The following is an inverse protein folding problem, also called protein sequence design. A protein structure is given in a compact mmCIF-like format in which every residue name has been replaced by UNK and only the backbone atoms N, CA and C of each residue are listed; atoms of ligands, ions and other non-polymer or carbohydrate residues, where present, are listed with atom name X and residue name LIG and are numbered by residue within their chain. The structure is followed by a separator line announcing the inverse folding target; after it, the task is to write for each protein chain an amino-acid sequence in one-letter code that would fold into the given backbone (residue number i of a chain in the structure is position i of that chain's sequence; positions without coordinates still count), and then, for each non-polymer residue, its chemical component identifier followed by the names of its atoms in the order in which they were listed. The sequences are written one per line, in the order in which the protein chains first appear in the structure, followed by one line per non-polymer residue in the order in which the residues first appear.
data_IF_156620298297
#
_entry.id   IF_156620298297
#
_cell.length_a   1.000
_cell.length_b   1.000
_cell.length_c   1.000
_cell.angle_alpha   90.00
_cell.angle_beta   90.00
_cell.angle_gamma   90.00
#
_symmetry.space_group_name_H-M   'P 1'
#
loop_
_entity.id
_entity.type
_entity.pdbx_description
1 polymer ?
#
# COMPACT_ATOMS: atom_id res chain seq x y z
N UNK A 1 20.63 6.72 -7.03
CA UNK A 1 19.66 6.88 -6.45
C UNK A 1 19.62 6.23 -4.81
N UNK A 2 19.29 7.28 -4.00
CA UNK A 2 19.99 6.45 -2.35
C UNK A 2 18.56 6.90 -1.24
N UNK A 3 17.38 5.52 -1.20
CA UNK A 3 16.91 5.31 -0.46
C UNK A 3 16.69 4.85 1.02
N UNK A 4 16.36 5.58 1.94
CA UNK A 4 16.19 5.25 3.40
C UNK A 4 14.68 4.59 3.59
N UNK A 5 14.65 3.30 4.07
CA UNK A 5 13.40 3.19 4.62
C UNK A 5 13.56 3.20 6.37
N UNK A 6 12.73 4.00 6.88
CA UNK A 6 13.05 3.65 8.38
C UNK A 6 11.62 3.53 9.06
N UNK A 7 11.82 2.14 9.20
CA UNK A 7 10.75 0.91 9.76
C UNK A 7 10.69 0.86 11.36
N UNK A 8 8.94 1.06 11.79
CA UNK A 8 8.66 0.80 13.24
C UNK A 8 7.84 -0.85 12.68
N UNK A 9 8.61 -1.40 13.29
CA UNK A 9 7.86 -2.81 13.68
C UNK A 9 6.36 -2.82 14.59
N UNK A 10 5.39 -3.16 13.48
CA UNK A 10 4.34 -3.19 14.14
C UNK A 10 3.81 -4.68 14.49
N UNK A 11 3.37 -4.61 15.97
CA UNK A 11 3.47 -5.89 16.34
C UNK A 11 2.12 -6.06 17.43
N UNK A 12 1.18 -4.98 17.23
CA UNK A 12 -0.13 -4.81 17.50
C UNK A 12 -0.93 -3.29 16.81
N UNK A 13 -2.52 -3.50 17.29
CA UNK A 13 -2.97 -2.45 16.81
C UNK A 13 -3.73 -2.40 18.05
N UNK A 14 -4.75 -0.83 18.40
CA UNK A 14 -5.39 -0.79 19.09
C UNK A 14 -6.27 0.46 18.75
N UNK A 15 -7.37 0.50 19.07
CA UNK A 15 -8.24 2.05 18.68
C UNK A 15 -8.01 3.04 20.49
N UNK A 16 -7.62 4.21 19.87
CA UNK A 16 -7.33 5.01 20.56
C UNK A 16 -8.01 6.43 20.50
N UNK A 17 -7.48 7.32 21.25
CA UNK A 17 -7.85 8.66 21.30
C UNK A 17 -7.08 9.36 20.10
N UNK A 18 -5.92 9.24 19.97
CA UNK A 18 -4.64 9.19 19.22
C UNK A 18 -3.99 8.41 18.30
N UNK A 19 -4.15 8.80 16.88
CA UNK A 19 -3.28 7.47 15.78
C UNK A 19 -1.83 7.57 16.22
N UNK A 20 -0.68 7.28 16.66
CA UNK A 20 0.35 7.18 17.13
C UNK A 20 1.30 5.82 17.36
N UNK A 21 2.38 5.70 17.15
CA UNK A 21 2.90 3.91 17.64
C UNK A 21 3.68 4.25 18.95
N UNK A 22 3.39 3.39 19.97
CA UNK A 22 4.56 2.96 20.97
C UNK A 22 4.19 1.36 21.10
N UNK A 23 5.70 1.14 21.69
CA UNK A 23 5.94 -0.68 22.07
C UNK A 23 5.63 -1.16 21.03
N UNK A 24 5.90 -0.81 20.04
CA UNK A 24 5.24 -1.92 18.80
C UNK A 24 3.87 -1.83 18.15
N UNK A 25 2.83 -1.34 19.09
CA UNK A 25 1.53 -1.08 18.64
C UNK A 25 1.58 0.33 18.55
N UNK A 26 0.70 0.25 16.82
CA UNK A 26 -0.31 1.41 16.05
C UNK A 26 -1.67 1.63 17.26
N UNK A 27 -1.56 2.72 18.05
CA UNK A 27 -2.71 3.36 17.90
C UNK A 27 -3.53 3.84 17.21
N UNK A 28 -4.86 4.08 17.32
CA UNK A 28 -5.60 4.48 15.55
C UNK A 28 -6.70 5.32 16.10
N UNK A 29 -6.81 6.43 16.05
CA UNK A 29 -8.11 7.04 16.37
C UNK A 29 -9.13 7.00 15.17
N UNK A 30 -9.96 5.82 15.59
CA UNK A 30 -11.08 5.52 14.81
C UNK A 30 -11.58 6.74 13.75
N UNK A 31 -12.53 7.67 14.65
CA UNK A 31 -13.14 8.67 14.27
C UNK A 31 -12.68 9.32 13.37
N UNK A 32 -11.20 9.76 13.26
CA UNK A 32 -10.85 10.78 12.81
C UNK A 32 -10.23 10.30 11.55
N UNK A 33 -9.80 8.80 11.63
CA UNK A 33 -9.41 7.47 10.25
C UNK A 33 -10.34 7.83 9.28
N UNK A 34 -11.46 7.24 10.22
CA UNK A 34 -13.12 7.59 9.21
C UNK A 34 -13.14 9.01 8.76
N UNK A 35 -13.15 9.78 9.32
CA UNK A 35 -13.52 11.42 8.89
C UNK A 35 -12.83 11.64 7.60
N UNK A 36 -11.64 11.26 7.94
CA UNK A 36 -10.43 11.98 6.50
C UNK A 36 -11.00 10.75 5.62
N UNK A 37 -11.25 9.84 5.44
CA UNK A 37 -12.09 9.23 3.95
C UNK A 37 -13.62 9.53 3.70
N UNK A 38 -14.11 10.09 4.86
CA UNK A 38 -15.69 10.30 4.49
C UNK A 38 -15.66 11.89 3.71
N UNK A 39 -14.63 12.49 3.73
CA UNK A 39 -14.37 13.46 2.51
C UNK A 39 -14.62 13.38 1.86
N UNK A 40 -14.62 12.07 1.10
CA UNK A 40 -15.05 11.57 -0.20
C UNK A 40 -16.52 11.59 -0.36
N UNK A 41 -16.91 12.51 -0.81
CA UNK A 41 -18.54 12.18 -0.79
C UNK A 41 -19.57 11.69 -1.77
N UNK A 42 -18.30 10.72 -2.16
CA UNK A 42 -18.54 9.56 -3.29
C UNK A 42 -19.39 8.10 -2.19
N UNK A 43 -18.88 8.08 -1.03
CA UNK A 43 -19.08 7.15 -0.01
C UNK A 43 -20.13 7.38 0.78
N UNK A 44 -21.57 6.55 1.14
CA UNK A 44 -22.39 6.53 1.64
C UNK A 44 -21.95 6.19 3.44
N UNK A 45 -21.25 5.37 3.28
CA UNK A 45 -20.61 4.39 4.82
C UNK A 45 -19.23 4.43 4.45
N UNK A 46 -18.68 4.62 5.65
CA UNK A 46 -16.96 4.30 5.67
C UNK A 46 -17.08 4.03 7.30
N UNK A 47 -16.37 2.83 7.19
CA UNK A 47 -16.06 2.03 8.45
C UNK A 47 -14.68 1.42 8.35
N UNK A 48 -14.15 1.41 10.22
CA UNK A 48 -12.82 0.87 10.11
C UNK A 48 -12.77 0.11 11.04
N UNK A 49 -12.32 -1.26 10.78
CA UNK A 49 -12.64 -2.08 11.82
C UNK A 49 -10.44 -2.68 11.74
N UNK A 50 -10.19 -3.81 13.12
CA UNK A 50 -9.00 -3.96 13.30
C UNK A 50 -8.98 -5.95 13.32
N UNK A 51 -8.03 -6.58 12.26
CA UNK A 51 -7.64 -8.16 12.44
C UNK A 51 -6.58 -8.06 12.55
N UNK A 52 -5.90 -8.19 14.14
CA UNK A 52 -5.01 -9.06 14.10
C UNK A 52 -4.12 -10.72 14.03
N UNK A 53 -2.85 -10.90 13.38
CA UNK A 53 -2.63 -12.42 13.31
C UNK A 53 -3.08 -13.06 14.60
N UNK A 54 -4.05 -14.27 13.83
CA UNK A 54 -4.31 -15.44 14.97
C UNK A 54 -5.77 -14.95 15.62
N UNK A 55 -6.77 -13.97 14.90
CA UNK A 55 -7.63 -13.69 15.36
C UNK A 55 -8.92 -14.91 14.50
N UNK A 56 -9.68 -15.21 15.11
CA UNK A 56 -10.80 -16.18 14.48
C UNK A 56 -11.55 -15.13 13.47
N UNK A 57 -11.29 -14.38 12.71
CA UNK A 57 -11.91 -13.50 11.55
C UNK A 57 -11.27 -14.04 10.38
N UNK A 58 -12.39 -13.72 9.17
CA UNK A 58 -12.06 -13.74 7.94
C UNK A 58 -12.78 -12.01 7.11
N UNK A 59 -11.50 -11.32 6.71
CA UNK A 59 -12.10 -10.51 5.90
C UNK A 59 -12.09 -10.85 4.52
N UNK A 60 -13.24 -9.67 4.33
CA UNK A 60 -13.86 -10.10 2.91
C UNK A 60 -14.86 -8.89 2.94
N UNK A 61 -15.07 -8.50 1.55
CA UNK A 61 -14.46 -8.84 0.51
C UNK A 61 -13.29 -7.65 0.11
N UNK A 62 -12.08 -8.30 0.18
CA UNK A 62 -10.63 -7.79 -0.20
C UNK A 62 -10.74 -7.13 -1.51
N UNK A 63 -9.63 -6.01 -1.82
CA UNK A 63 -9.86 -5.19 -3.05
C UNK A 63 -8.39 -5.16 -3.29
N UNK A 64 -7.51 -4.27 -2.23
CA UNK A 64 -6.47 -3.88 -1.95
C UNK A 64 -5.93 -3.97 -0.94
N UNK A 65 -4.36 -3.74 -0.82
CA UNK A 65 -4.09 -4.34 0.83
C UNK A 65 -2.67 -3.16 0.67
N UNK A 66 -2.69 -2.05 1.01
CA UNK A 66 -1.48 -1.15 0.94
C UNK A 66 -0.73 -0.89 2.45
N UNK A 67 0.68 -0.87 2.38
CA UNK A 67 1.39 -0.56 3.74
C UNK A 67 1.09 0.91 3.65
N UNK A 68 1.40 1.72 5.51
CA UNK A 68 1.27 2.33 5.43
C UNK A 68 2.82 3.25 5.09
N UNK A 69 3.28 4.13 4.82
CA UNK A 69 4.17 4.33 4.06
C UNK A 69 4.05 5.81 4.07
N UNK A 70 4.68 7.11 4.27
CA UNK A 70 5.22 8.09 4.06
C UNK A 70 6.75 9.06 3.98
N UNK A 71 6.64 10.16 3.37
CA UNK A 71 8.49 10.43 2.91
C UNK A 71 8.24 11.51 4.54
N UNK A 72 9.52 11.38 5.35
CA UNK A 72 9.66 11.68 6.50
C UNK A 72 9.95 13.16 5.81
N UNK A 73 8.88 14.02 7.06
CA UNK A 73 8.89 16.16 7.22
C UNK A 73 8.12 16.15 5.84
N UNK A 74 7.20 15.37 5.34
CA UNK A 74 6.07 15.48 4.70
C UNK A 74 5.02 14.74 4.93
N UNK A 75 4.11 14.84 4.34
CA UNK A 75 2.40 14.54 4.69
C UNK A 75 1.65 13.39 2.89
N UNK A 76 2.96 13.29 2.45
CA UNK A 76 2.92 12.56 1.10
C UNK A 76 3.63 11.46 0.97
N UNK A 77 3.26 10.74 -0.27
CA UNK A 77 4.02 9.38 -0.60
C UNK A 77 3.53 9.18 -2.27
N UNK A 78 2.36 8.33 -2.20
CA UNK A 78 2.50 7.75 -3.53
C UNK A 78 2.28 9.01 -4.71
N UNK A 79 3.65 9.22 -5.78
CA UNK A 79 3.38 10.08 -6.74
C UNK A 79 2.21 10.05 -7.54
N UNK A 80 1.73 11.26 -8.21
CA UNK A 80 0.52 11.72 -8.68
C UNK A 80 -0.92 11.22 -8.18
N UNK A 81 -0.94 10.37 -6.58
CA UNK A 81 -1.87 10.35 -5.98
C UNK A 81 -2.10 11.31 -4.77
N UNK A 82 -1.45 11.05 -3.86
CA UNK A 82 -1.00 11.70 -2.42
C UNK A 82 0.29 11.93 -2.28
N UNK A 83 0.88 12.71 -3.46
CA UNK A 83 2.07 13.49 -3.69
C UNK A 83 2.46 13.69 -5.07
N UNK A 84 3.05 15.28 -5.21
CA UNK A 84 3.31 15.28 -6.79
C UNK A 84 3.70 14.78 -7.40
N UNK A 85 3.54 14.68 -8.45
CA UNK A 85 4.05 13.80 -10.15
C UNK A 85 5.59 14.46 -9.87
N UNK A 86 6.29 13.07 -9.27
CA UNK A 86 8.13 13.44 -8.92
C UNK A 86 8.30 12.07 -9.05
N UNK A 87 9.48 12.03 -9.68
CA UNK A 87 10.60 10.35 -9.50
C UNK A 87 10.60 10.18 -7.81
N UNK A 88 10.71 9.13 -7.71
CA UNK A 88 10.17 8.25 -6.61
C UNK A 88 11.77 7.74 -6.67
N UNK A 89 11.75 7.25 -4.82
CA UNK A 89 13.75 6.08 -4.69
C UNK A 89 14.42 6.59 -4.25
N UNK A 90 14.03 8.17 -3.93
CA UNK A 90 15.32 8.85 -2.93
C UNK A 90 14.51 9.84 -1.52
N UNK A 91 15.78 9.76 -1.02
CA UNK A 91 15.10 9.94 0.51
C UNK A 91 14.47 9.24 1.22
N UNK A 92 14.09 9.85 2.89
CA UNK A 92 13.95 9.34 3.82
C UNK A 92 11.98 8.85 4.18
N UNK A 93 12.00 7.53 3.81
CA UNK A 93 10.86 7.14 3.83
C UNK A 93 10.50 6.52 5.52
N UNK A 94 9.08 7.04 6.42
CA UNK A 94 8.44 6.15 7.14
C UNK A 94 8.12 5.04 6.63
N UNK A 95 7.82 3.85 7.38
CA UNK A 95 7.42 2.41 6.98
C UNK A 95 6.49 1.84 8.50
N UNK A 96 5.38 2.03 8.51
CA UNK A 96 5.21 0.76 9.19
C UNK A 96 4.88 -0.25 9.41
N UNK A 97 6.04 -0.94 9.42
CA UNK A 97 6.22 -2.35 8.60
C UNK A 97 5.42 -3.70 9.63
N UNK A 98 4.26 -4.50 8.92
CA UNK A 98 3.76 -5.16 9.81
C UNK A 98 2.14 -4.76 9.63
N UNK A 99 1.88 -3.85 9.46
CA UNK A 99 0.92 -3.03 9.68
C UNK A 99 0.74 -2.66 8.37
N UNK A 100 -1.27 -2.89 7.43
CA UNK A 100 -1.70 -3.18 6.46
C UNK A 100 -3.27 -2.26 6.24
N UNK A 101 -3.42 -1.79 5.63
CA UNK A 101 -4.72 -1.10 5.32
C UNK A 101 -5.26 -1.80 3.99
N UNK A 102 -6.31 -2.69 4.21
CA UNK A 102 -7.31 -3.92 3.37
C UNK A 102 -8.24 -3.06 3.19
N UNK A 103 -8.59 -2.50 2.09
CA UNK A 103 -9.75 -1.83 1.19
C UNK A 103 -10.65 -3.15 1.21
N UNK A 104 -11.91 -2.98 1.31
CA UNK A 104 -13.35 -3.76 1.27
C UNK A 104 -14.19 -3.16 1.17
N UNK A 105 -14.91 -3.73 0.56
CA UNK A 105 -16.49 -3.22 -0.45
C UNK A 105 -17.05 -3.87 -1.33
N UNK A 106 -18.42 -3.55 -1.74
CA UNK A 106 -19.09 -4.28 -2.66
C UNK A 106 -19.20 -3.78 -4.33
N UNK A 107 -17.84 -4.06 -5.26
CA UNK A 107 -17.74 -3.86 -6.29
C UNK A 107 -18.31 -4.55 -7.37
N UNK A 108 -17.64 -5.94 -7.50
CA UNK A 108 -18.51 -6.62 -8.55
C UNK A 108 -18.27 -8.21 -8.62
N UNK A 109 -19.38 -8.78 -8.14
CA UNK A 109 -19.15 -10.26 -8.59
C UNK A 109 -19.22 -11.00 -7.25
N UNK A 110 -18.83 -12.54 -6.97
CA UNK A 110 -18.27 -13.52 -6.27
C UNK A 110 -16.76 -13.42 -6.36
N UNK A 111 -16.47 -12.93 -6.86
CA UNK A 111 -14.99 -12.98 -7.51
C UNK A 111 -13.85 -12.24 -6.42
N UNK A 112 -14.46 -11.48 -5.51
CA UNK A 112 -13.55 -11.07 -4.53
C UNK A 112 -12.98 -11.79 -3.20
N UNK A 113 -11.63 -11.39 -2.77
CA UNK A 113 -10.14 -11.89 -2.25
C UNK A 113 -11.16 -12.09 -0.90
N UNK A 114 -10.36 -13.08 0.04
CA UNK A 114 -10.64 -12.67 1.43
C UNK A 114 -9.26 -13.32 2.36
N UNK A 115 -8.85 -12.85 3.62
CA UNK A 115 -7.86 -13.22 4.14
C UNK A 115 -8.57 -13.98 5.76
N UNK A 116 -7.78 -15.52 5.63
CA UNK A 116 -8.38 -15.90 6.49
C UNK A 116 -7.43 -15.94 7.75
N UNK A 117 -7.76 -15.11 8.83
CA UNK A 117 -6.50 -14.50 10.40
C UNK A 117 -5.94 -16.03 10.84
N UNK A 118 -6.64 -16.98 11.33
CA UNK A 118 -6.46 -18.15 11.68
C UNK A 118 -6.47 -19.74 11.05
N UNK A 119 -8.01 -19.71 10.31
CA UNK A 119 -7.78 -20.87 9.57
C UNK A 119 -7.11 -21.35 8.17
N UNK A 120 -7.55 -22.55 7.37
CA UNK A 120 -6.40 -23.11 6.93
C UNK A 120 -5.88 -22.07 5.62
N UNK A 121 -6.95 -20.92 5.53
CA UNK A 121 -6.48 -20.05 4.13
C UNK A 121 -5.49 -19.55 4.97
N UNK A 122 -5.20 -19.28 6.21
CA UNK A 122 -3.73 -17.96 6.86
C UNK A 122 -2.82 -18.51 6.04
N UNK A 123 -2.35 -19.96 6.06
CA UNK A 123 -0.69 -20.12 5.42
C UNK A 123 -0.38 -19.89 3.95
N UNK A 124 -1.67 -19.55 3.15
CA UNK A 124 -1.56 -19.22 1.74
C UNK A 124 -1.60 -17.68 1.29
N UNK A 125 -1.76 -16.70 2.15
CA UNK A 125 -1.44 -15.55 2.49
C UNK A 125 -0.76 -14.51 3.35
N UNK A 126 0.43 -13.81 2.64
CA UNK A 126 1.26 -12.94 3.67
C UNK A 126 0.61 -12.19 4.68
N UNK A 127 -0.97 -11.63 4.59
CA UNK A 127 -1.71 -10.80 5.03
C UNK A 127 -2.39 -11.16 6.54
N UNK A 128 -2.32 -12.65 6.77
CA UNK A 128 -2.59 -13.08 7.91
C UNK A 128 -1.65 -12.86 9.16
N UNK A 129 -0.62 -12.38 8.55
CA UNK A 129 0.62 -12.23 9.49
C UNK A 129 0.90 -10.90 9.66
N UNK A 130 -0.29 -9.63 9.05
CA UNK A 130 0.01 -8.91 9.25
C UNK A 130 -0.86 -8.10 10.13
N UNK A 131 -0.82 -7.11 11.08
CA UNK A 131 -1.93 -6.25 11.12
C UNK A 131 -2.76 -5.49 10.63
N UNK A 132 -3.80 -5.34 10.21
CA UNK A 132 -4.60 -5.14 9.34
C UNK A 132 -5.65 -4.27 9.61
N UNK A 133 -5.44 -2.94 9.45
CA UNK A 133 -6.52 -2.24 9.49
C UNK A 133 -7.81 -2.15 8.16
N UNK A 134 -8.59 -2.85 8.52
CA UNK A 134 -9.71 -2.72 7.45
C UNK A 134 -10.50 -1.33 7.02
N UNK A 135 -10.51 -1.34 5.86
CA UNK A 135 -11.32 0.26 5.47
C UNK A 135 -12.70 -0.40 4.78
N UNK A 136 -13.51 -0.76 5.38
CA UNK A 136 -15.23 -0.98 4.39
C UNK A 136 -15.48 0.43 4.44
N UNK A 137 -16.26 0.36 3.10
CA UNK A 137 -16.88 1.77 2.61
C UNK A 137 -17.94 1.19 1.70
N UNK A 138 -19.14 1.85 1.29
CA UNK A 138 -19.98 2.03 0.82
C UNK A 138 -19.67 2.91 -0.57
N UNK A 139 -20.61 2.60 -2.02
CA UNK A 139 -21.19 3.68 -2.68
C UNK A 139 -22.20 4.71 -2.22
N UNK A 140 -21.90 5.73 -2.68
CA UNK A 140 -23.86 6.82 -2.91
C UNK A 140 -24.32 6.03 -4.21
N UNK A 141 -25.54 6.30 -3.70
CA UNK A 141 -26.73 5.62 -4.93
C UNK A 141 -26.19 5.67 -6.10
N UNK A 142 -26.19 5.10 -7.27
CA UNK A 142 -26.27 5.65 -8.55
C UNK A 142 -24.36 5.58 -8.93
N UNK A 143 -23.76 5.64 -8.49
CA UNK A 143 -22.21 5.90 -8.56
C UNK A 143 -21.91 4.71 -9.71
N UNK A 144 -21.33 5.24 -10.65
CA UNK A 144 -20.56 4.16 -12.13
C UNK A 144 -19.16 3.33 -11.03
N UNK A 145 -19.28 2.31 -11.52
CA UNK A 145 -18.58 1.01 -10.94
C UNK A 145 -17.07 1.71 -11.07
N UNK A 146 -16.90 2.19 -12.43
CA UNK A 146 -15.10 2.36 -12.11
C UNK A 146 -15.09 3.45 -11.30
N UNK A 147 -15.71 4.81 -11.46
CA UNK A 147 -15.70 5.66 -10.13
C UNK A 147 -15.55 5.20 -8.47
N UNK A 148 -16.58 4.28 -8.84
CA UNK A 148 -16.33 3.72 -7.46
C UNK A 148 -14.98 2.95 -7.24
N UNK A 149 -15.11 2.04 -8.34
CA UNK A 149 -13.20 1.50 -7.80
C UNK A 149 -12.08 2.41 -7.72
N UNK A 150 -12.09 3.39 -8.63
CA UNK A 150 -10.97 4.08 -8.60
C UNK A 150 -11.05 5.33 -6.97
N UNK A 151 -12.60 5.48 -6.20
CA UNK A 151 -12.67 6.42 -5.32
C UNK A 151 -11.98 5.17 -4.10
N UNK A 152 -12.69 4.00 -4.03
CA UNK A 152 -11.76 2.33 -3.49
C UNK A 152 -10.50 3.01 -2.98
N UNK A 153 -9.62 3.03 -4.43
CA UNK A 153 -8.41 2.89 -4.49
C UNK A 153 -8.02 4.15 -3.84
N UNK A 154 -7.95 4.95 -4.08
CA UNK A 154 -7.67 6.38 -3.40
C UNK A 154 -7.73 6.30 -1.52
N UNK A 155 -9.26 6.08 -1.30
CA UNK A 155 -9.30 5.65 0.19
C UNK A 155 -8.56 4.90 0.77
N UNK A 156 -7.85 4.18 0.56
CA UNK A 156 -6.87 2.98 0.55
C UNK A 156 -5.78 3.68 0.89
N UNK A 157 -5.20 4.45 -0.45
CA UNK A 157 -4.05 4.78 -0.12
C UNK A 157 -3.90 5.60 1.12
N UNK A 158 -4.72 6.82 1.03
CA UNK A 158 -5.37 7.72 1.46
C UNK A 158 -5.11 7.20 2.89
N UNK A 159 -5.73 6.34 3.50
CA UNK A 159 -5.32 5.85 4.90
C UNK A 159 -4.41 5.28 5.07
N UNK A 160 -3.90 5.09 4.07
CA UNK A 160 -2.42 4.52 4.04
C UNK A 160 -1.37 5.51 4.68
N UNK A 161 -1.06 6.77 4.03
CA UNK A 161 -0.80 7.98 4.39
C UNK A 161 -0.82 8.51 5.24
N UNK A 162 -1.85 8.77 5.66
CA UNK A 162 -2.80 9.43 7.11
C UNK A 162 -2.05 8.83 8.29
N UNK A 163 -2.10 7.47 7.99
CA UNK A 163 -1.29 6.56 9.16
C UNK A 163 -0.41 6.60 9.72
N UNK A 164 0.43 6.83 8.63
CA UNK A 164 1.88 6.71 8.82
C UNK A 164 2.20 8.29 8.84
N UNK A 165 1.16 9.20 8.04
CA UNK A 165 2.08 10.54 8.83
C UNK A 165 1.47 11.39 10.48
N UNK A 166 0.60 10.48 11.04
CA UNK A 166 0.24 10.93 12.41
C UNK A 166 1.09 10.12 13.06
N UNK A 167 1.72 9.14 12.76
CA UNK A 167 2.62 8.46 13.13
C UNK A 167 4.19 9.45 13.47
N UNK A 168 4.60 9.66 12.25
CA UNK A 168 5.68 10.75 11.96
C UNK A 168 5.71 12.02 12.65
N UNK A 169 4.38 12.54 12.81
CA UNK A 169 4.22 14.02 13.63
C UNK A 169 4.30 13.81 15.27
N UNK A 170 4.78 12.37 15.75
CA UNK A 170 4.49 12.05 17.05
C UNK A 170 5.91 11.48 17.31
N UNK A 171 5.98 11.70 18.77
CA UNK A 171 7.48 10.99 19.03
C UNK A 171 7.99 9.78 18.86
N UNK A 172 8.86 9.15 17.78
CA UNK A 172 8.65 8.30 17.13
C UNK A 172 9.72 7.41 16.60
N UNK A 173 11.09 6.38 16.69
CA UNK A 173 11.69 6.14 16.57
C UNK A 173 12.15 4.76 15.37
N UNK A 174 12.92 5.34 14.57
CA UNK A 174 13.21 3.61 13.41
C UNK A 174 13.41 2.37 14.33
N UNK A 175 12.89 1.29 14.71
CA UNK A 175 13.77 0.20 15.17
C UNK A 175 14.54 -0.27 13.93
N UNK A 176 13.96 -0.42 12.79
CA UNK A 176 15.62 -0.26 11.51
C UNK A 176 15.39 0.58 10.23
N UNK A 177 16.34 0.86 9.64
CA UNK A 177 16.66 1.96 8.75
C UNK A 177 17.42 0.82 7.59
N UNK A 178 16.54 0.41 6.72
CA UNK A 178 17.44 0.22 5.28
C UNK A 178 17.61 0.93 4.73
N UNK A 179 18.58 0.57 4.00
CA UNK A 179 19.16 2.10 2.69
C UNK A 179 19.36 1.01 1.43
N UNK A 180 18.73 1.74 0.78
CA UNK A 180 18.94 1.19 -0.87
C UNK A 180 19.47 2.48 -1.78
N UNK A 181 20.71 1.90 -2.04
CA UNK A 181 21.99 3.14 -2.83
C UNK A 181 22.27 2.28 -3.96
N UNK A 182 21.72 2.88 -5.21
CA UNK A 182 22.83 2.38 -6.57
C UNK A 182 22.16 3.27 -7.44
N UNK A 183 23.93 3.41 -8.04
CA UNK A 183 24.11 4.52 -9.46
C UNK A 183 22.65 4.26 -10.06
N UNK A 184 23.21 5.03 -11.16
CA UNK A 184 22.28 4.26 -13.04
C UNK A 184 23.53 3.30 -13.27
N UNK A 185 23.04 2.73 -14.49
CA UNK A 185 23.58 1.56 -15.37
C UNK A 185 25.17 1.47 -15.59
N UNK A 186 25.26 2.42 -15.94
CA UNK A 186 27.25 3.14 -16.10
C UNK A 186 28.12 2.94 -15.04
N UNK A 187 27.25 3.62 -13.61
CA UNK A 187 28.06 3.74 -12.77
C UNK A 187 28.23 1.91 -12.22
N UNK A 188 26.98 1.35 -11.87
CA UNK A 188 27.18 0.20 -11.18
C UNK A 188 27.72 -1.00 -12.41
N UNK A 189 27.99 -0.90 -13.14
CA UNK A 189 28.66 -1.02 -14.53
C UNK A 189 30.07 -1.61 -14.40
N UNK A 190 30.47 -0.69 -14.16
CA UNK A 190 32.06 0.26 -13.82
C UNK A 190 32.48 -0.08 -12.76
N UNK A 191 31.62 0.09 -11.85
CA UNK A 191 31.70 -0.46 -10.04
C UNK A 191 32.23 -1.88 -9.92
N UNK A 192 31.27 -2.85 -10.82
CA UNK A 192 31.04 -4.25 -10.77
C UNK A 192 31.03 -4.61 -12.12
N UNK A 193 32.26 -4.49 -12.84
CA UNK A 193 32.76 -5.12 -14.27
C UNK A 193 32.77 -6.93 -14.19
N UNK A 194 32.56 -7.42 -13.38
CA UNK A 194 32.60 -8.73 -13.17
C UNK A 194 31.24 -9.56 -12.98
N UNK A 195 30.09 -8.65 -12.89
CA UNK A 195 28.70 -9.42 -12.18
C UNK A 195 28.32 -9.19 -13.67
N UNK A 196 27.46 -10.61 -13.66
CA UNK A 196 26.33 -10.87 -15.02
C UNK A 196 25.39 -9.56 -14.85
N UNK A 197 25.42 -8.66 -16.63
CA UNK A 197 23.90 -7.52 -16.47
C UNK A 197 22.19 -8.08 -16.81
N UNK A 198 22.04 -7.85 -15.38
CA UNK A 198 20.25 -8.10 -15.49
C UNK A 198 19.69 -6.97 -15.46
N UNK A 199 18.55 -7.29 -16.51
CA UNK A 199 17.36 -6.66 -17.08
C UNK A 199 16.16 -7.31 -16.61
N UNK A 200 15.23 -6.84 -15.42
CA UNK A 200 14.30 -7.54 -15.05
C UNK A 200 12.69 -6.56 -15.88
N UNK A 201 12.33 -7.96 -16.44
CA UNK A 201 11.08 -7.61 -16.98
C UNK A 201 9.86 -7.73 -16.23
N UNK A 202 9.09 -6.74 -15.14
CA UNK A 202 7.91 -6.83 -14.45
C UNK A 202 6.93 -6.48 -15.40
N UNK A 203 6.20 -7.69 -15.62
CA UNK A 203 5.06 -8.16 -16.34
C UNK A 203 3.80 -7.47 -15.24
N UNK A 204 3.04 -6.42 -15.29
CA UNK A 204 2.44 -5.97 -14.95
C UNK A 204 0.81 -5.83 -15.48
N UNK A 205 -0.34 -6.87 -15.32
CA UNK A 205 -1.61 -7.03 -15.21
C UNK A 205 -2.50 -5.69 -15.67
N UNK A 206 -2.65 -5.21 -16.47
CA UNK A 206 -3.25 -3.96 -17.42
C UNK A 206 -3.97 -4.33 -18.37
N UNK A 207 -5.24 -4.72 -18.22
CA UNK A 207 -6.91 -5.77 -19.18
C UNK A 207 -7.65 -4.75 -19.32
N UNK A 208 -7.96 -3.39 -18.51
CA UNK A 208 -9.07 -2.65 -18.08
C UNK A 208 -9.51 -2.73 -16.64
N UNK A 209 -11.13 -2.10 -16.99
CA UNK A 209 -11.33 -1.79 -14.94
C UNK A 209 -11.28 -3.39 -14.33
N UNK A 210 -10.94 -3.32 -13.45
CA UNK A 210 -10.41 -3.97 -12.19
C UNK A 210 -9.34 -4.77 -12.25
N UNK A 211 -8.80 -4.84 -13.36
CA UNK A 211 -7.48 -5.35 -13.63
C UNK A 211 -5.97 -4.34 -14.21
N UNK A 212 -6.47 -2.68 -14.18
CA UNK A 212 -5.47 -2.16 -14.22
C UNK A 212 -4.49 -1.81 -12.97
N UNK A 213 -2.91 -1.28 -13.73
CA UNK A 213 -1.70 -1.24 -12.38
C UNK A 213 -1.28 0.33 -12.98
N UNK A 214 -1.40 1.13 -11.77
CA UNK A 214 -0.57 2.23 -11.69
C UNK A 214 0.98 2.32 -12.06
N UNK A 215 1.22 3.12 -12.45
CA UNK A 215 2.61 3.83 -12.69
C UNK A 215 3.19 5.14 -12.39
N UNK A 216 2.86 5.91 -11.41
CA UNK A 216 3.04 7.74 -11.37
C UNK A 216 1.66 8.29 -11.54
N UNK A 217 0.66 7.19 -10.87
CA UNK A 217 -0.57 7.09 -11.05
C UNK A 217 -0.92 7.35 -12.52
N UNK A 218 -0.35 7.14 -13.54
CA UNK A 218 -0.53 7.07 -14.90
C UNK A 218 -0.85 5.32 -14.74
N UNK A 219 -2.61 5.39 -15.76
CA UNK A 219 -2.58 3.55 -16.13
C UNK A 219 -1.59 3.15 -17.14
N UNK A 220 -1.05 2.01 -16.86
CA UNK A 220 -0.26 1.55 -17.78
C UNK A 220 -0.86 0.97 -19.13
N UNK A 221 -1.95 0.72 -19.47
CA UNK A 221 -2.53 0.38 -20.24
C UNK A 221 -1.73 1.07 -21.68
N UNK A 222 -2.02 2.07 -21.90
CA UNK A 222 -1.32 3.40 -22.87
C UNK A 222 -0.13 3.26 -22.83
N UNK A 223 0.70 3.24 -21.40
CA UNK A 223 1.93 2.66 -21.54
C UNK A 223 3.06 2.20 -22.20
N UNK A 224 4.43 3.00 -22.70
CA UNK A 224 5.18 2.16 -23.34
C UNK A 224 6.26 1.44 -22.18
N UNK A 225 6.85 0.35 -22.37
CA UNK A 225 7.84 -0.45 -21.30
C UNK A 225 9.34 1.20 -21.09
N UNK A 226 8.27 1.11 -20.08
CA UNK A 226 9.36 1.96 -19.00
C UNK A 226 10.12 1.96 -18.45
N UNK A 227 11.49 1.86 -18.27
CA UNK A 227 13.00 1.38 -17.21
C UNK A 227 13.14 2.39 -15.95
N UNK A 228 12.77 1.68 -14.88
CA UNK A 228 12.58 2.09 -13.46
C UNK A 228 14.08 1.75 -13.09
N UNK A 229 14.42 2.92 -11.85
CA UNK A 229 15.32 2.72 -11.18
C UNK A 229 14.11 1.45 -9.97
N UNK A 230 14.72 0.49 -9.35
CA UNK A 230 14.18 -0.18 -8.48
C UNK A 230 13.66 0.22 -7.21
N UNK A 231 14.34 1.36 -6.90
CA UNK A 231 14.13 2.15 -5.75
C UNK A 231 12.33 2.75 -5.94
N UNK A 232 12.16 3.32 -7.20
CA UNK A 232 10.95 3.80 -7.49
C UNK A 232 9.83 3.15 -7.19
N UNK A 233 9.81 1.69 -7.56
CA UNK A 233 9.03 0.43 -7.27
C UNK A 233 9.20 0.56 -5.71
N UNK A 234 10.22 0.41 -4.77
CA UNK A 234 10.47 0.40 -3.72
C UNK A 234 9.49 1.24 -2.76
N UNK A 235 9.47 2.30 -3.81
CA UNK A 235 9.23 4.21 -3.02
C UNK A 235 7.75 4.63 -3.82
N UNK A 236 7.09 3.31 -3.58
CA UNK A 236 5.12 3.67 -3.93
C UNK A 236 4.96 4.34 -5.51
N UNK A 237 6.01 4.41 -6.65
CA UNK A 237 5.60 4.52 -7.54
C UNK A 237 4.58 3.50 -8.43
N UNK A 238 4.24 2.33 -8.42
CA UNK A 238 3.55 1.43 -8.60
C UNK A 238 2.03 1.16 -7.74
N UNK A 239 1.21 1.31 -7.90
CA UNK A 239 -0.20 0.88 -7.85
C UNK A 239 -1.03 -0.18 -7.84
N UNK A 240 -1.66 -0.66 -7.48
CA UNK A 240 -2.69 -2.21 -8.02
C UNK A 240 -4.04 -1.09 -8.05
N UNK A 241 -5.10 -1.62 -9.44
CA UNK A 241 -5.87 -1.53 -9.33
C UNK A 241 -6.93 -2.51 -9.66
N UNK A 242 -6.44 -3.83 -9.39
CA UNK A 242 -6.92 -5.28 -9.83
C UNK A 242 -7.55 -5.47 -8.07
N UNK A 243 -8.50 -5.79 -8.82
CA UNK A 243 -10.30 -6.07 -7.70
C UNK A 243 -10.40 -7.42 -8.02
N UNK A 244 -10.49 -8.15 -8.92
CA UNK A 244 -11.37 -9.26 -9.36
C UNK A 244 -10.17 -10.77 -9.25
N UNK A 245 -9.17 -11.47 -9.50
CA UNK A 245 -8.92 -12.41 -9.40
C UNK A 245 -7.79 -12.38 -8.02
N UNK A 246 -7.91 -12.47 -6.78
CA UNK A 246 -7.33 -12.74 -5.97
C UNK A 246 -5.93 -13.44 -6.04
N UNK A 247 -5.82 -14.81 -6.70
CA UNK A 247 -4.37 -15.80 -6.73
C UNK A 247 -3.73 -14.88 -7.52
N UNK A 248 -4.18 -14.38 -8.51
CA UNK A 248 -3.48 -13.82 -10.21
C UNK A 248 -3.16 -12.32 -9.38
N UNK A 249 -3.61 -11.73 -8.92
CA UNK A 249 -3.48 -10.30 -8.31
C UNK A 249 -2.31 -9.88 -7.77
N UNK A 250 -1.28 -8.73 -8.23
CA UNK A 250 -0.37 -7.68 -7.16
C UNK A 250 -1.03 -7.14 -6.73
N UNK A 251 -1.15 -7.45 -5.02
CA UNK A 251 -1.69 -5.79 -4.58
C UNK A 251 -0.24 -4.69 -4.48
N UNK A 252 -1.06 -3.42 -3.54
CA UNK A 252 -0.25 -2.37 -3.74
C UNK A 252 1.36 -2.84 -2.97
N UNK A 253 0.64 -3.56 -1.81
CA UNK A 253 1.87 -4.19 -0.83
C UNK A 253 2.55 -5.10 -1.88
N UNK A 254 2.75 -5.86 -2.70
CA UNK A 254 3.17 -6.55 -3.01
C UNK A 254 4.04 -5.76 -4.04
N UNK A 255 3.93 -4.95 -4.59
CA UNK A 255 4.52 -3.79 -5.28
C UNK A 255 5.32 -3.15 -4.70
N UNK A 256 5.42 -2.85 -3.19
CA UNK A 256 6.09 -1.83 -2.18
C UNK A 256 7.17 -3.12 -1.70
N UNK A 257 7.39 -4.65 -1.63
CA UNK A 257 7.79 -6.16 -1.21
C UNK A 257 8.24 -6.32 -2.32
N UNK A 258 8.14 -6.30 -3.61
CA UNK A 258 8.70 -7.34 -4.75
C UNK A 258 9.98 -8.04 -4.54
N UNK A 259 9.98 -9.23 -4.44
CA UNK A 259 10.65 -10.14 -4.07
C UNK A 259 12.37 -9.95 -4.76
N UNK A 260 12.47 -9.39 -6.04
CA UNK A 260 13.29 -9.30 -7.76
C UNK A 260 13.64 -7.97 -7.13
N UNK A 261 12.93 -7.23 -6.86
CA UNK A 261 13.61 -5.38 -6.87
C UNK A 261 14.17 -5.78 -5.44
#
# INVERSE_FOLDING_TARGET
MRLELHKIHITGLAFAEKTYTSGGTLFINKADAEAVIAEDRRFSKVEIDIACPGDSTRIIPVKDIVEPRVKIGKDTYFPGFFAPMEKAGTGETLVLDGAAVVTCGPIVGFQEGFIDMSGTGALYTPFSQTYNIVLYVEPTENLEKHQYEAALREAGLKLAVYLAHCCSENSWKADEVQIFEKGDAFEETSKYPDLPRIVYVCMSITQGLLHDTYLYASDLRPGLPTLLHPNEVLDGAMVSGNCVSACDKNTTWHHLHNPIV
#
